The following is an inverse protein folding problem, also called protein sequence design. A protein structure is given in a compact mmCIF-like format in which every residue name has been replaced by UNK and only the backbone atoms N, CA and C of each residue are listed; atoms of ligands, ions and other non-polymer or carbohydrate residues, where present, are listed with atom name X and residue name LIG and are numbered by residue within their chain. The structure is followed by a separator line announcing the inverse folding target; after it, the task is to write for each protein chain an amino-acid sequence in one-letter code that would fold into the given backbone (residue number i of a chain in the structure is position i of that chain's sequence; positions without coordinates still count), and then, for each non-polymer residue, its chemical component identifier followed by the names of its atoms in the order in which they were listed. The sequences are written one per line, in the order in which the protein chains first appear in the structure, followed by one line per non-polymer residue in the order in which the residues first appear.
data_IF_617118705545
#
_entry.id   IF_617118705545
#
_cell.length_a   1.000
_cell.length_b   1.000
_cell.length_c   1.000
_cell.angle_alpha   90.00
_cell.angle_beta   90.00
_cell.angle_gamma   90.00
#
_symmetry.space_group_name_H-M   'P 1'
#
loop_
_entity.id
_entity.type
_entity.pdbx_description
1 polymer ?
#
# COMPACT_ATOMS: atom_id res chain seq x y z
N UNK A 1 -22.48 12.11 46.15
CA UNK A 1 -21.03 13.16 46.43
C UNK A 1 -20.74 12.89 44.93
N UNK A 2 -21.26 14.01 44.18
CA UNK A 2 -20.96 13.89 42.59
C UNK A 2 -19.37 14.18 42.44
N UNK A 3 -18.32 13.20 42.64
CA UNK A 3 -16.37 12.86 41.79
C UNK A 3 -16.63 14.05 40.35
N UNK A 4 -16.58 14.76 40.09
CA UNK A 4 -16.78 15.46 38.78
C UNK A 4 -15.37 15.45 39.08
N UNK A 5 -14.69 14.60 38.62
CA UNK A 5 -13.36 14.57 37.95
C UNK A 5 -12.98 15.36 36.94
N UNK A 6 -11.96 16.25 36.68
CA UNK A 6 -12.13 17.07 36.10
C UNK A 6 -12.05 17.07 34.16
N UNK A 7 -12.53 17.28 33.23
CA UNK A 7 -12.66 17.17 32.29
C UNK A 7 -11.31 17.83 31.18
N UNK A 8 -10.14 18.42 31.48
CA UNK A 8 -9.02 18.58 31.41
C UNK A 8 -7.88 17.13 31.28
N UNK A 9 -8.39 16.40 32.03
CA UNK A 9 -8.05 14.98 31.85
C UNK A 9 -8.35 13.67 31.17
N UNK A 10 -9.41 14.34 31.02
CA UNK A 10 -10.10 13.56 29.48
C UNK A 10 -9.83 13.91 28.13
N UNK A 11 -9.48 15.23 28.07
CA UNK A 11 -9.23 15.62 27.15
C UNK A 11 -7.86 15.58 27.27
N UNK A 12 -6.92 15.83 27.59
CA UNK A 12 -5.31 14.91 27.22
C UNK A 12 -5.40 13.75 26.78
N UNK A 13 -5.86 12.75 27.75
CA UNK A 13 -6.35 10.98 27.49
C UNK A 13 -6.86 11.13 26.25
N UNK A 14 -8.10 11.74 25.54
CA UNK A 14 -8.32 12.07 24.52
C UNK A 14 -7.87 12.16 23.51
N UNK A 15 -6.69 13.00 23.10
CA UNK A 15 -5.77 13.43 22.23
C UNK A 15 -4.77 12.67 21.82
N UNK A 16 -4.35 11.81 23.51
CA UNK A 16 -3.40 10.81 23.54
C UNK A 16 -3.87 9.60 22.45
N UNK A 17 -5.14 8.91 22.99
CA UNK A 17 -5.88 7.96 22.29
C UNK A 17 -5.82 8.03 21.00
N UNK A 18 -6.60 9.06 20.57
CA UNK A 18 -7.22 9.87 19.08
C UNK A 18 -5.61 9.36 18.11
N UNK A 19 -4.26 9.73 18.64
CA UNK A 19 -3.20 10.57 18.30
C UNK A 19 -2.67 8.95 17.91
N UNK A 20 -2.78 8.02 19.42
CA UNK A 20 -2.35 6.67 18.96
C UNK A 20 -2.81 5.75 17.77
N UNK A 21 -4.26 5.79 18.06
CA UNK A 21 -5.53 5.20 16.86
C UNK A 21 -5.23 5.87 15.23
N UNK A 22 -4.70 6.84 15.29
CA UNK A 22 -4.31 7.83 14.13
C UNK A 22 -3.01 7.25 13.71
N UNK A 23 -2.16 7.12 14.73
CA UNK A 23 -0.70 6.77 14.38
C UNK A 23 -1.13 5.27 14.30
N UNK A 24 -1.26 3.92 14.81
CA UNK A 24 -1.12 2.60 14.38
C UNK A 24 -2.02 2.56 13.14
N UNK A 25 -3.17 3.73 12.48
CA UNK A 25 -3.47 3.20 11.30
C UNK A 25 -2.98 4.21 10.22
N UNK A 26 -2.18 4.68 10.52
CA UNK A 26 -0.74 5.36 9.82
C UNK A 26 0.33 4.13 9.53
N UNK A 27 0.91 3.76 10.43
CA UNK A 27 1.92 2.15 10.66
C UNK A 27 1.45 1.61 9.84
N UNK A 28 0.79 0.77 9.93
CA UNK A 28 -0.11 -0.40 9.25
C UNK A 28 -0.11 -0.02 7.82
N UNK A 29 -0.38 1.05 7.87
CA UNK A 29 -0.58 1.41 6.17
C UNK A 29 0.43 1.60 5.57
N UNK A 30 1.64 1.85 6.13
CA UNK A 30 2.68 2.50 5.55
C UNK A 30 3.95 0.75 5.13
N UNK A 31 3.53 0.04 5.83
CA UNK A 31 4.24 -1.21 5.69
C UNK A 31 3.72 -1.32 4.39
N UNK A 32 3.20 -1.92 3.52
CA UNK A 32 2.76 -2.27 2.05
C UNK A 32 3.45 -1.35 1.25
N UNK A 33 3.12 -0.04 1.34
CA UNK A 33 3.59 1.28 0.67
C UNK A 33 4.85 1.10 0.18
N UNK A 34 5.61 1.16 1.36
CA UNK A 34 7.28 0.84 1.31
C UNK A 34 7.54 -0.15 0.91
N UNK A 35 7.28 -1.43 0.98
CA UNK A 35 7.68 -2.53 0.63
C UNK A 35 7.39 -2.21 -0.99
N UNK A 36 6.26 -1.88 -1.41
CA UNK A 36 6.20 -1.52 -2.69
C UNK A 36 6.86 -1.12 -3.79
N UNK A 37 7.01 0.39 -2.99
CA UNK A 37 8.09 1.43 -3.25
C UNK A 37 9.74 0.95 -3.52
N UNK A 38 10.04 0.38 -2.35
CA UNK A 38 10.97 -0.15 -2.80
C UNK A 38 11.53 -1.45 -3.99
N UNK A 39 10.57 -2.06 -4.14
CA UNK A 39 10.22 -3.18 -5.29
C UNK A 39 10.29 -2.61 -6.77
N UNK A 40 9.65 -1.31 -6.93
CA UNK A 40 9.50 -0.34 -7.96
C UNK A 40 11.04 0.37 -8.47
N UNK A 41 11.29 0.86 -7.02
CA UNK A 41 12.69 1.28 -7.58
C UNK A 41 13.87 0.29 -8.02
N UNK A 42 13.86 -0.47 -7.07
CA UNK A 42 14.68 -1.73 -7.69
C UNK A 42 14.68 -2.14 -9.13
N UNK A 43 13.78 -2.30 -9.50
CA UNK A 43 13.38 -3.31 -10.60
C UNK A 43 13.78 -2.54 -11.61
N UNK A 44 13.30 -0.73 -11.52
CA UNK A 44 13.55 0.24 -12.12
C UNK A 44 14.98 0.10 -12.20
N UNK A 45 15.93 0.49 -11.53
CA UNK A 45 17.44 0.39 -11.27
C UNK A 45 18.17 -0.82 -12.07
N UNK A 46 17.25 -2.13 -11.78
CA UNK A 46 17.87 -3.28 -12.35
C UNK A 46 17.84 -2.90 -14.52
N UNK A 47 16.03 -2.56 -14.12
CA UNK A 47 16.01 -2.25 -15.63
C UNK A 47 17.07 -1.59 -16.71
N UNK A 48 17.25 -0.20 -15.77
CA UNK A 48 17.98 1.41 -16.42
C UNK A 48 19.69 0.74 -16.38
N UNK A 49 20.00 -0.85 -15.82
CA UNK A 49 21.06 -1.11 -15.89
C UNK A 49 21.24 -2.09 -17.19
N UNK A 50 19.85 -2.76 -17.20
CA UNK A 50 20.37 -4.02 -17.95
C UNK A 50 19.88 -3.76 -19.81
N UNK A 51 19.01 -2.90 -20.01
CA UNK A 51 18.14 -2.34 -20.85
C UNK A 51 19.14 -2.73 -22.23
N UNK A 52 20.31 -1.89 -22.20
CA UNK A 52 21.21 -2.27 -23.30
C UNK A 52 21.34 -3.51 -23.99
N UNK A 53 21.44 -4.58 -22.50
CA UNK A 53 21.50 -5.92 -23.13
C UNK A 53 20.27 -6.56 -23.27
N UNK A 54 19.21 -6.13 -23.15
CA UNK A 54 17.82 -7.10 -23.58
C UNK A 54 17.52 -7.19 -25.04
N UNK A 55 17.09 -8.14 -25.24
CA UNK A 55 16.07 -8.02 -26.58
C UNK A 55 14.86 -7.21 -26.41
N UNK A 56 14.49 -6.54 -27.66
CA UNK A 56 13.79 -5.53 -28.07
C UNK A 56 12.41 -6.27 -27.20
N UNK A 57 12.52 -7.25 -27.69
CA UNK A 57 10.83 -7.84 -27.09
C UNK A 57 10.67 -8.11 -25.37
N UNK A 58 11.48 -8.39 -25.27
CA UNK A 58 11.80 -8.60 -23.60
C UNK A 58 11.74 -7.63 -22.85
N UNK A 59 11.99 -6.85 -23.76
CA UNK A 59 12.33 -4.80 -22.92
C UNK A 59 11.21 -4.46 -22.94
N UNK A 60 10.24 -4.85 -24.30
CA UNK A 60 8.92 -3.58 -24.19
C UNK A 60 7.99 -4.46 -23.62
N UNK A 61 8.40 -6.30 -23.21
CA UNK A 61 7.65 -6.69 -22.14
C UNK A 61 7.45 -6.47 -21.02
N UNK A 62 8.97 -6.36 -20.23
CA UNK A 62 9.00 -5.84 -18.81
C UNK A 62 9.05 -4.14 -18.54
N UNK A 63 8.94 -3.55 -19.36
CA UNK A 63 8.25 -2.05 -19.44
C UNK A 63 7.09 -2.22 -19.70
N UNK A 64 6.25 -2.69 -20.31
CA UNK A 64 4.62 -2.86 -20.00
C UNK A 64 4.09 -3.31 -18.62
N UNK A 65 4.44 -4.55 -18.22
CA UNK A 65 4.29 -5.06 -17.29
C UNK A 65 4.74 -4.10 -16.00
N UNK A 66 5.43 -3.28 -16.02
CA UNK A 66 6.38 -2.56 -14.64
C UNK A 66 4.97 -1.15 -14.55
N UNK A 67 5.36 -0.67 -16.00
CA UNK A 67 4.63 0.77 -15.81
C UNK A 67 3.07 0.21 -15.64
N UNK A 68 2.37 -0.79 -15.95
CA UNK A 68 0.97 -1.23 -15.70
C UNK A 68 0.83 -1.50 -14.19
N UNK A 69 1.95 -2.22 -13.92
CA UNK A 69 1.85 -2.38 -12.05
C UNK A 69 2.34 -1.31 -11.22
N UNK A 70 2.94 -0.20 -11.35
CA UNK A 70 3.01 1.22 -11.21
C UNK A 70 1.72 1.63 -11.21
N UNK A 71 1.07 2.14 -12.47
CA UNK A 71 -0.42 2.55 -12.59
C UNK A 71 -1.12 2.19 -11.34
N UNK A 72 -1.53 1.17 -11.66
CA UNK A 72 -2.54 -0.05 -10.31
C UNK A 72 -2.45 0.51 -9.36
N UNK A 73 -0.94 0.69 -9.13
CA UNK A 73 -0.73 0.38 -7.50
C UNK A 73 -0.92 2.12 -6.52
N UNK A 74 -0.46 3.01 -8.03
CA UNK A 74 -0.53 4.34 -7.84
C UNK A 74 -2.29 5.00 -7.47
N UNK A 75 -2.92 3.90 -8.70
CA UNK A 75 -4.53 4.37 -8.27
C UNK A 75 -4.95 3.71 -6.85
N UNK A 76 -4.46 3.01 -6.51
CA UNK A 76 -4.66 2.16 -5.08
C UNK A 76 -4.72 2.94 -4.30
N UNK A 77 -3.39 3.46 -3.92
CA UNK A 77 -2.71 4.34 -3.28
C UNK A 77 -3.30 5.71 -2.79
N UNK A 78 -3.96 6.58 -4.02
CA UNK A 78 -4.97 7.40 -3.97
C UNK A 78 -6.37 6.96 -3.62
N UNK A 79 -6.60 5.93 -3.70
CA UNK A 79 -7.99 5.48 -3.51
C UNK A 79 -7.77 5.45 -1.65
N UNK A 80 -6.74 4.65 -0.99
CA UNK A 80 -6.66 4.39 0.00
C UNK A 80 -6.36 5.88 0.88
N UNK A 81 -5.64 7.10 0.22
CA UNK A 81 -5.38 8.03 0.91
C UNK A 81 -6.69 9.16 1.41
N UNK A 82 -7.83 8.35 0.02
CA UNK A 82 -9.23 9.32 -0.02
C UNK A 82 -9.56 8.68 1.13
N UNK A 83 -9.85 7.47 1.19
CA UNK A 83 -10.43 6.67 2.41
C UNK A 83 -10.44 7.37 3.89
N UNK A 84 -8.64 6.65 3.60
CA UNK A 84 -7.91 7.10 5.27
C UNK A 84 -8.57 8.86 5.66
N UNK A 85 -8.68 9.85 4.78
CA UNK A 85 -9.11 10.79 4.80
C UNK A 85 -10.55 11.31 5.42
N UNK A 86 -11.48 10.30 4.82
CA UNK A 86 -13.14 10.52 4.46
C UNK A 86 -13.33 9.61 6.58
N UNK A 87 -12.13 8.70 6.43
CA UNK A 87 -12.58 8.01 7.96
C UNK A 87 -11.97 8.80 9.37
N UNK A 88 -11.19 9.88 8.96
CA UNK A 88 -10.51 10.55 9.84
C UNK A 88 -11.84 11.47 9.72
N UNK A 89 -11.86 12.40 9.32
CA UNK A 89 -12.87 12.98 9.24
C UNK A 89 -14.06 12.48 10.45
N UNK A 90 -14.85 11.16 9.88
CA UNK A 90 -15.74 10.54 10.54
C UNK A 90 -15.71 10.22 11.66
N UNK A 91 -14.53 9.84 12.18
CA UNK A 91 -14.13 9.72 13.46
C UNK A 91 -13.93 10.85 14.42
N UNK A 92 -13.58 11.93 13.88
CA UNK A 92 -13.05 13.44 14.43
C UNK A 92 -14.65 14.10 14.82
N UNK A 93 -15.50 13.99 13.60
CA UNK A 93 -16.84 14.18 14.18
C UNK A 93 -17.51 13.53 15.26
N UNK A 94 -17.42 12.22 15.39
CA UNK A 94 -18.17 11.60 15.75
C UNK A 94 -17.17 11.78 17.62
N UNK A 95 -16.27 11.76 17.56
CA UNK A 95 -15.76 12.29 18.75
C UNK A 95 -15.65 13.70 19.38
N UNK A 96 -16.17 14.36 18.53
CA UNK A 96 -16.35 16.15 19.19
C UNK A 96 -18.01 16.10 19.70
N UNK A 97 -18.80 14.57 19.16
CA UNK A 97 -20.51 14.89 19.52
C UNK A 97 -19.89 14.63 20.68
N UNK A 98 -19.24 13.23 20.83
CA UNK A 98 -18.75 12.76 22.62
C UNK A 98 -18.53 13.79 23.46
N UNK A 99 -17.36 14.74 23.42
CA UNK A 99 -16.48 15.37 23.34
C UNK A 99 -17.89 16.71 24.01
N UNK A 100 -18.75 16.88 23.35
CA UNK A 100 -20.18 18.01 23.68
C UNK A 100 -21.18 16.92 24.42
N UNK A 101 -21.24 16.15 24.88
CA UNK A 101 -21.76 15.33 25.62
C UNK A 101 -23.04 15.06 24.74
N UNK A 102 -22.76 14.90 23.84
CA UNK A 102 -24.46 15.13 22.62
C UNK A 102 -24.40 13.55 22.18
N UNK A 103 -23.25 12.73 22.96
CA UNK A 103 -23.37 10.71 22.67
C UNK A 103 -22.85 10.12 23.99
N UNK A 104 -23.48 9.28 24.38
CA UNK A 104 -22.88 8.81 24.92
C UNK A 104 -21.51 7.82 25.18
N UNK A 105 -20.98 7.64 25.68
CA UNK A 105 -19.53 6.46 25.54
C UNK A 105 -20.01 5.16 24.67
N UNK A 106 -21.00 4.53 25.00
CA UNK A 106 -21.24 3.39 24.08
C UNK A 106 -21.46 4.04 22.88
N UNK A 107 -22.47 4.44 22.51
CA UNK A 107 -22.45 5.60 21.09
C UNK A 107 -21.73 5.82 20.47
N UNK A 108 -20.81 5.83 20.70
CA UNK A 108 -19.38 6.37 20.41
C UNK A 108 -18.65 5.32 19.35
N UNK A 109 -18.56 3.98 20.31
CA UNK A 109 -18.03 2.98 19.63
C UNK A 109 -18.74 2.43 18.57
N UNK A 110 -20.24 2.30 18.62
CA UNK A 110 -20.79 2.10 16.96
C UNK A 110 -21.01 2.59 16.17
N UNK A 111 -20.98 4.20 16.88
CA UNK A 111 -20.53 5.15 15.66
C UNK A 111 -19.27 4.98 14.66
N UNK A 112 -17.99 4.41 15.55
CA UNK A 112 -16.99 4.26 14.85
C UNK A 112 -16.95 2.98 14.02
N UNK A 113 -17.02 2.07 14.39
CA UNK A 113 -17.26 1.09 13.87
C UNK A 113 -18.37 0.88 12.64
N UNK A 114 -18.96 1.40 12.63
CA UNK A 114 -20.45 1.99 11.30
C UNK A 114 -19.79 2.80 10.64
N UNK A 115 -18.68 3.78 11.11
CA UNK A 115 -17.90 4.38 10.42
C UNK A 115 -16.60 3.63 9.42
N UNK A 116 -16.37 2.73 10.00
CA UNK A 116 -15.33 1.64 9.66
C UNK A 116 -15.43 0.89 8.51
N UNK A 117 -16.84 0.45 8.74
CA UNK A 117 -17.94 -0.35 7.71
C UNK A 117 -18.03 0.36 6.22
N UNK A 118 -19.02 1.48 6.55
CA UNK A 118 -19.45 1.81 5.90
C UNK A 118 -18.33 2.65 4.95
N UNK A 119 -16.98 2.63 5.72
CA UNK A 119 -16.13 3.19 4.79
C UNK A 119 -14.93 2.08 3.81
N UNK A 120 -14.75 1.50 4.74
CA UNK A 120 -13.49 0.34 4.39
C UNK A 120 -14.32 -1.23 4.11
N UNK A 121 -15.33 -1.60 4.34
CA UNK A 121 -15.39 -3.01 3.83
C UNK A 121 -16.08 -3.17 2.62
N UNK A 122 -16.45 -1.99 1.49
CA UNK A 122 -15.95 -2.52 0.54
C UNK A 122 -14.68 -2.44 0.24
N UNK A 123 -13.88 -1.54 0.32
CA UNK A 123 -12.64 -1.61 -0.13
C UNK A 123 -11.43 -2.58 0.41
N UNK A 124 -11.57 -3.06 1.76
CA UNK A 124 -11.17 -3.99 2.30
C UNK A 124 -11.42 -5.46 1.39
N UNK A 125 -12.61 -5.45 1.31
CA UNK A 125 -13.03 -6.74 -0.13
C UNK A 125 -11.96 -6.65 -1.20
N UNK A 126 -12.07 -5.38 -1.62
CA UNK A 126 -11.53 -5.05 -2.85
C UNK A 126 -10.14 -4.89 -3.17
N UNK A 127 -9.48 -4.49 -1.99
CA UNK A 127 -8.22 -4.57 -1.57
C UNK A 127 -7.28 -5.53 -2.29
N UNK A 128 -7.42 -7.06 -2.28
CA UNK A 128 -6.84 -7.97 -2.52
C UNK A 128 -7.19 -7.80 -4.60
N UNK A 129 -8.23 -7.16 -4.81
CA UNK A 129 -8.30 -7.26 -6.41
C UNK A 129 -7.47 -6.34 -6.61
N UNK A 130 -6.87 -5.27 -6.43
CA UNK A 130 -6.02 -3.92 -6.68
C UNK A 130 -4.55 -4.44 -6.27
N UNK A 131 -4.46 -4.67 -4.92
CA UNK A 131 -3.19 -5.07 -4.64
C UNK A 131 -2.34 -6.07 -5.66
N UNK A 132 -3.25 -6.87 -5.47
CA UNK A 132 -2.76 -8.76 -5.94
C UNK A 132 -1.87 -8.48 -7.93
N UNK A 133 -3.10 -8.28 -8.60
CA UNK A 133 -3.08 -7.47 -10.01
C UNK A 133 -1.39 -6.66 -10.06
N UNK A 134 -1.46 -5.34 -9.17
CA UNK A 134 0.10 -4.82 -9.16
C UNK A 134 1.01 -5.39 -8.86
N UNK A 135 1.23 -6.34 -7.82
CA UNK A 135 2.39 -7.33 -7.84
C UNK A 135 2.86 -8.35 -8.51
N UNK A 136 1.38 -8.77 -8.58
CA UNK A 136 2.12 -10.16 -9.77
C UNK A 136 2.55 -9.34 -11.09
N UNK A 137 1.93 -8.14 -12.14
CA UNK A 137 2.96 -7.64 -12.91
C UNK A 137 4.10 -6.96 -12.22
N UNK A 138 4.68 -6.68 -11.06
CA UNK A 138 6.00 -6.36 -10.85
C UNK A 138 6.93 -7.21 -11.00
N UNK A 139 6.19 -8.39 -10.56
CA UNK A 139 7.03 -9.76 -9.94
C UNK A 139 7.15 -10.64 -11.54
N UNK A 140 5.53 -10.37 -12.15
CA UNK A 140 6.46 -10.57 -13.37
C UNK A 140 7.30 -9.62 -14.60
N UNK A 141 7.08 -8.71 -14.43
CA UNK A 141 8.62 -7.95 -14.85
C UNK A 141 9.94 -8.53 -14.55
N UNK A 142 9.64 -8.80 -13.25
CA UNK A 142 11.18 -9.04 -12.50
C UNK A 142 11.86 -10.40 -13.00
N UNK A 143 10.54 -11.24 -13.25
CA UNK A 143 10.50 -12.36 -14.08
C UNK A 143 11.22 -12.39 -15.57
N UNK A 144 11.03 -11.63 -15.74
CA UNK A 144 11.31 -11.51 -17.65
C UNK A 144 12.65 -11.04 -17.26
N UNK A 145 13.23 -10.43 -16.92
CA UNK A 145 14.34 -9.57 -16.49
C UNK A 145 15.37 -10.69 -16.27
N UNK A 146 14.91 -11.99 -15.01
CA UNK A 146 15.79 -13.16 -14.95
C UNK A 146 16.05 -13.95 -16.16
N UNK A 147 14.81 -14.00 -16.33
CA UNK A 147 14.37 -15.11 -17.86
C UNK A 147 15.52 -14.62 -18.80
N UNK A 148 15.60 -13.36 -19.46
CA UNK A 148 17.26 -13.11 -20.85
C UNK A 148 17.91 -13.04 -20.28
N UNK A 149 18.51 -12.95 -18.93
CA UNK A 149 19.38 -13.00 -18.10
C UNK A 149 20.10 -14.46 -18.32
N UNK A 150 19.11 -15.54 -17.79
CA UNK A 150 19.45 -16.86 -18.21
C UNK A 150 19.38 -17.63 -19.29
N UNK A 151 18.54 -17.21 -20.69
CA UNK A 151 18.71 -17.06 -22.01
C UNK A 151 20.05 -16.57 -22.58
N UNK A 152 20.65 -15.47 -22.37
CA UNK A 152 21.65 -15.19 -22.68
C UNK A 152 23.21 -15.74 -21.82
N UNK A 153 22.90 -16.41 -21.13
CA UNK A 153 24.08 -16.48 -19.91
C UNK A 153 23.97 -18.04 -20.90
N UNK A 154 23.36 -18.92 -21.21
CA UNK A 154 23.19 -20.06 -21.42
C UNK A 154 23.34 -20.41 -23.07
N UNK A 155 23.00 -19.33 -23.64
CA UNK A 155 23.59 -19.45 -25.16
C UNK A 155 25.09 -18.69 -25.50
N UNK A 156 25.79 -17.91 -24.54
CA UNK A 156 27.04 -17.41 -24.56
C UNK A 156 28.13 -18.86 -24.27
N UNK A 157 27.31 -19.83 -23.24
CA UNK A 157 28.11 -21.31 -22.57
C UNK A 157 28.20 -22.04 -24.23
N UNK A 158 26.66 -22.54 -24.75
CA UNK A 158 26.33 -23.10 -25.91
C UNK A 158 27.73 -22.42 -27.26
N UNK A 159 27.79 -21.17 -27.36
CA UNK A 159 28.71 -20.72 -28.27
C UNK A 159 30.00 -21.09 -28.09
N UNK A 160 30.25 -20.56 -26.59
CA UNK A 160 31.78 -21.57 -26.03
C UNK A 160 32.50 -23.17 -26.30
N UNK A 161 31.32 -23.68 -26.05
CA UNK A 161 31.29 -25.11 -26.69
C UNK A 161 31.38 -25.12 -27.73
N UNK A 162 31.05 -24.94 -28.75
CA UNK A 162 31.05 -24.98 -30.39
C UNK A 162 32.40 -24.49 -31.29
N UNK A 163 32.97 -23.43 -30.55
CA UNK A 163 33.94 -22.84 -30.78
C UNK A 163 35.11 -23.75 -30.27
N UNK A 164 35.02 -24.99 -29.45
CA UNK A 164 36.19 -25.58 -29.02
C UNK A 164 36.41 -27.01 -29.44
N UNK A 165 35.46 -27.66 -30.48
CA UNK A 165 35.20 -28.51 -30.88
C UNK A 165 35.48 -28.26 -32.60
#
# INVERSE_FOLDING_TARGET
MNNTQKPEHDEYYYNKVLDITLKSLEEMNNYNSIVCSIGFVSILAVLSYTHSSMDKIFLFFTCFCYLLSVAIFIVFEIKKVFLNNSYRQKISKNLKEYINEEIPKEKLFEKNLRAWDDIYSDFAKKQNLYFMPSAFLGTASGIIIVLNFINKGLNFYIQQICICH
#
